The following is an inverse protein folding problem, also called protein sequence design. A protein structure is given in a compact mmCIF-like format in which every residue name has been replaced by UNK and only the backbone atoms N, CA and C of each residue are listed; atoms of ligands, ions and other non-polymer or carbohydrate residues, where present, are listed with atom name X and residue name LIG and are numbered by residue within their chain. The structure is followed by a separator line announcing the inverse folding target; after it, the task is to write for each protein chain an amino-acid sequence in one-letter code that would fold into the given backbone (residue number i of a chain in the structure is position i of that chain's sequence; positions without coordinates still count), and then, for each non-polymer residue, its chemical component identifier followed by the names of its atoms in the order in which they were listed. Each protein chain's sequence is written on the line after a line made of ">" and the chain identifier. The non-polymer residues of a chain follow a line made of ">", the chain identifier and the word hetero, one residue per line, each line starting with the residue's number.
data_IF_613145530444
#
_entry.id   IF_613145530444
#
_cell.length_a   1.000
_cell.length_b   1.000
_cell.length_c   1.000
_cell.angle_alpha   90.00
_cell.angle_beta   90.00
_cell.angle_gamma   90.00
#
_symmetry.space_group_name_H-M   'P 1'
#
loop_
_entity.id
_entity.type
_entity.pdbx_description
1 polymer ?
#
# COMPACT_ATOMS: atom_id res chain seq x y z
N UNK A 1 -0.61 14.55 -6.01
CA UNK A 1 0.94 15.17 -5.57
C UNK A 1 2.04 14.02 -5.79
N UNK A 2 2.68 14.81 -6.20
CA UNK A 2 4.13 13.71 -6.53
C UNK A 2 5.34 14.28 -5.98
N UNK A 3 5.66 13.43 -5.08
CA UNK A 3 7.08 13.88 -4.19
C UNK A 3 7.56 12.55 -4.31
N UNK A 4 9.15 13.41 -4.12
CA UNK A 4 10.41 12.60 -3.81
C UNK A 4 11.26 12.08 -2.49
N UNK A 5 11.52 11.29 -2.47
CA UNK A 5 11.56 10.33 -0.57
C UNK A 5 12.11 9.08 -1.04
N UNK A 6 11.72 8.76 0.41
CA UNK A 6 11.57 6.98 1.23
C UNK A 6 9.83 6.63 0.92
N UNK A 7 9.45 6.32 0.02
CA UNK A 7 8.28 6.16 -0.31
C UNK A 7 7.61 6.20 1.39
N UNK A 8 7.87 4.94 2.38
CA UNK A 8 7.21 4.72 3.17
C UNK A 8 6.57 5.91 4.12
N UNK A 9 8.07 6.64 4.49
CA UNK A 9 8.33 8.25 4.97
C UNK A 9 7.35 9.31 4.51
N UNK A 10 7.24 9.20 3.05
CA UNK A 10 6.43 10.49 2.72
C UNK A 10 5.00 9.87 2.45
N UNK A 11 4.77 9.24 2.68
CA UNK A 11 2.99 8.66 2.44
C UNK A 11 2.73 8.77 4.13
N UNK A 12 3.51 8.57 4.83
CA UNK A 12 3.05 8.46 6.54
C UNK A 12 3.23 10.35 6.85
N UNK A 13 3.73 10.82 6.32
CA UNK A 13 3.97 12.22 6.25
C UNK A 13 2.98 13.22 5.74
N UNK A 14 2.65 12.79 4.59
CA UNK A 14 1.33 13.51 4.02
C UNK A 14 -0.10 13.67 4.32
N UNK A 15 0.20 12.02 4.76
CA UNK A 15 -1.43 11.49 5.36
C UNK A 15 -1.05 12.35 6.05
N UNK A 16 -0.77 12.85 7.41
CA UNK A 16 -0.92 13.06 8.50
C UNK A 16 -0.71 14.88 8.59
N UNK A 17 -0.37 15.10 7.40
CA UNK A 17 -0.35 16.46 6.76
C UNK A 17 -1.32 17.14 6.43
N UNK A 18 -2.19 16.38 5.63
CA UNK A 18 -3.97 16.24 4.99
C UNK A 18 -4.84 15.71 6.06
N UNK A 19 -4.21 15.23 6.93
CA UNK A 19 -5.65 14.37 7.59
C UNK A 19 -6.28 13.56 7.16
N UNK A 20 -5.68 12.71 6.36
CA UNK A 20 -6.46 11.72 5.50
C UNK A 20 -7.17 10.89 6.57
N UNK A 21 -8.46 10.04 5.62
CA UNK A 21 -9.19 9.69 6.74
C UNK A 21 -8.89 8.03 6.12
N UNK A 22 -8.10 7.57 5.26
CA UNK A 22 -7.88 6.29 5.16
C UNK A 22 -6.52 6.65 4.14
N UNK A 23 -5.28 5.23 4.26
CA UNK A 23 -4.23 5.24 3.40
C UNK A 23 -4.63 3.83 2.59
N UNK A 24 -5.23 3.57 1.62
CA UNK A 24 -5.01 2.52 0.50
C UNK A 24 -3.81 1.96 -0.06
N UNK A 25 -2.70 0.87 0.22
CA UNK A 25 -2.05 0.10 -0.62
C UNK A 25 -1.95 -0.59 -1.21
N UNK A 26 -1.40 -0.91 -2.55
CA UNK A 26 -1.86 -2.12 -3.49
C UNK A 26 -0.33 -3.16 -2.79
N UNK A 27 -0.45 -4.41 -2.45
CA UNK A 27 0.23 -5.34 -2.19
C UNK A 27 0.26 -6.07 -2.90
N UNK A 28 1.40 -6.32 -3.97
CA UNK A 28 2.09 -7.70 -4.73
C UNK A 28 2.31 -8.50 -4.00
N UNK A 29 1.23 -10.13 -4.33
CA UNK A 29 1.95 -11.22 -3.95
C UNK A 29 3.11 -11.66 -4.47
N UNK A 30 4.15 -11.97 -4.54
CA UNK A 30 5.07 -12.90 -5.35
C UNK A 30 4.57 -14.11 -5.28
N UNK A 31 3.34 -14.80 -5.11
CA UNK A 31 3.02 -16.52 -5.81
C UNK A 31 2.43 -16.61 -4.20
N UNK A 32 2.50 -18.22 -3.98
CA UNK A 32 1.63 -18.61 -3.07
C UNK A 32 2.58 -18.51 -1.63
N UNK A 33 3.91 -18.11 -1.54
CA UNK A 33 4.82 -18.58 -0.29
C UNK A 33 4.30 -17.03 -0.04
N UNK A 34 4.11 -15.87 -0.62
CA UNK A 34 3.79 -14.45 0.18
C UNK A 34 2.50 -14.12 0.82
N UNK A 35 1.50 -14.90 1.53
CA UNK A 35 0.51 -14.33 1.49
C UNK A 35 0.43 -13.30 3.08
N UNK A 36 2.20 -13.73 3.95
CA UNK A 36 2.04 -13.05 5.18
C UNK A 36 3.19 -11.80 4.83
N UNK A 37 4.19 -11.94 4.05
CA UNK A 37 5.05 -10.90 3.79
C UNK A 37 4.16 -9.83 3.66
N UNK A 38 4.47 -8.27 3.93
CA UNK A 38 3.99 -6.86 3.61
C UNK A 38 4.99 -6.47 2.99
N UNK A 39 5.21 -5.96 1.42
CA UNK A 39 6.65 -5.11 1.22
C UNK A 39 7.37 -3.96 2.27
N UNK A 40 8.42 -3.82 2.00
CA UNK A 40 8.50 -2.65 2.87
C UNK A 40 8.33 -1.58 3.12
N UNK A 41 8.02 -1.22 2.20
CA UNK A 41 6.80 0.25 2.03
C UNK A 41 5.36 0.22 2.71
N UNK A 42 4.32 -1.05 2.52
CA UNK A 42 3.68 -1.56 3.41
C UNK A 42 3.91 -1.62 5.08
N UNK A 43 4.69 -2.31 5.16
CA UNK A 43 5.31 -2.99 6.52
C UNK A 43 5.36 -1.45 7.01
N UNK A 44 6.32 -0.33 6.43
CA UNK A 44 6.58 0.89 6.92
C UNK A 44 5.29 1.60 7.70
N UNK A 45 4.43 1.82 6.36
CA UNK A 45 3.41 2.41 6.55
C UNK A 45 2.42 2.08 7.52
N UNK A 46 2.03 0.92 7.23
CA UNK A 46 1.15 0.19 8.10
C UNK A 46 1.64 0.28 9.95
N UNK A 47 2.63 0.49 10.66
CA UNK A 47 3.31 0.96 11.42
C UNK A 47 3.64 1.90 12.08
N UNK A 48 3.55 3.12 11.16
CA UNK A 48 3.62 4.24 11.96
C UNK A 48 2.92 5.33 11.27
N UNK A 49 1.83 5.03 10.22
CA UNK A 49 0.64 5.88 10.25
C UNK A 49 -0.32 6.22 11.20
N UNK A 50 -0.58 7.30 11.13
CA UNK A 50 -1.45 7.78 12.67
C UNK A 50 -3.06 7.09 11.68
N UNK A 51 -3.53 7.45 10.64
CA UNK A 51 -4.38 6.76 9.58
C UNK A 51 -5.12 5.59 9.60
N UNK A 52 -6.38 5.30 9.31
CA UNK A 52 -6.32 3.80 9.16
C UNK A 52 -5.37 3.13 7.45
N UNK A 53 -5.25 2.05 7.79
CA UNK A 53 -4.55 1.43 6.41
C UNK A 53 -5.07 0.28 5.97
N UNK A 54 -5.92 0.39 4.80
CA UNK A 54 -6.43 -1.02 3.59
C UNK A 54 -5.19 -1.15 2.64
N UNK A 55 -4.63 -2.44 3.16
CA UNK A 55 -3.59 -3.11 2.27
C UNK A 55 -4.55 -4.32 1.48
N UNK A 56 -4.47 -3.94 0.08
CA UNK A 56 -5.36 -4.54 -0.60
C UNK A 56 -4.42 -5.58 -1.82
N UNK A 57 -4.57 -6.76 -2.51
CA UNK A 57 -3.85 -7.93 -2.38
C UNK A 57 -4.59 -7.83 -4.14
N UNK A 58 -3.42 -7.09 -4.83
CA UNK A 58 -3.52 -7.28 -6.36
C UNK A 58 -2.89 -8.75 -6.97
N UNK A 59 -3.66 -9.50 -7.03
CA UNK A 59 -3.65 -11.02 -8.14
C UNK A 59 -3.38 -10.05 -9.53
N UNK A 60 -2.37 -10.83 -10.29
CA UNK A 60 -1.48 -10.24 -11.49
C UNK A 60 -2.67 -10.84 -12.79
N UNK A 61 -3.97 -11.91 -12.46
CA UNK A 61 -4.69 -12.15 -12.85
C UNK A 61 -6.26 -11.55 -13.06
N UNK A 62 -6.33 -10.53 -12.07
CA UNK A 62 -7.94 -9.80 -12.69
C UNK A 62 -8.39 -9.00 -13.11
N UNK A 63 -6.50 -8.12 -14.21
CA UNK A 63 -6.76 -7.33 -14.98
C UNK A 63 -7.38 -8.11 -16.41
N UNK A 64 -7.19 -9.35 -16.63
CA UNK A 64 -7.34 -11.06 -18.16
C UNK A 64 -8.98 -10.76 -17.85
N UNK A 65 -9.87 -10.64 -16.47
CA UNK A 65 -11.00 -11.14 -16.67
C UNK A 65 -12.37 -10.44 -17.12
N UNK A 66 -12.15 -8.96 -17.15
CA UNK A 66 -12.71 -7.90 -17.70
C UNK A 66 -13.02 -8.09 -19.21
N UNK A 67 -12.34 -9.03 -20.20
CA UNK A 67 -12.67 -8.82 -21.20
C UNK A 67 -13.80 -10.31 -21.83
N UNK A 68 -14.52 -10.52 -21.51
CA UNK A 68 -15.36 -11.36 -21.79
C UNK A 68 -17.07 -11.48 -21.60
#
# INVERSE_FOLDING_TARGET
>A
LILTGRPGREIVRVAAEQAVDLIVLGVHGRGAVDLAMFGSVTHHVVRHASSPVLAVRVDAGAGARESR
#
